data_IF_737820390987
#
_entry.id   IF_737820390987
#
_cell.length_a   1.000
_cell.length_b   1.000
_cell.length_c   1.000
_cell.angle_alpha   90.00
_cell.angle_beta   90.00
_cell.angle_gamma   90.00
#
_symmetry.space_group_name_H-M   'P 1'
#
loop_
_entity.id
_entity.type
_entity.pdbx_description
1 polymer ?
#
# COMPACT_ATOMS: atom_id res chain seq x y z
N UNK A 1 -11.23 -64.43 -15.26
CA UNK A 1 -10.45 -63.57 -15.16
C UNK A 1 -10.27 -62.43 -16.39
N UNK A 2 -10.78 -61.48 -15.44
CA UNK A 2 -11.40 -60.30 -16.98
C UNK A 2 -11.07 -59.00 -15.70
N UNK A 3 -9.98 -58.27 -16.17
CA UNK A 3 -9.15 -56.58 -15.58
C UNK A 3 -10.24 -56.00 -16.34
N UNK A 4 -11.32 -54.89 -15.39
CA UNK A 4 -11.64 -53.70 -15.73
C UNK A 4 -10.83 -52.92 -14.34
N UNK A 5 -10.01 -51.65 -15.13
CA UNK A 5 -10.19 -50.28 -14.50
C UNK A 5 -11.21 -50.06 -13.20
N UNK A 6 -10.35 -49.00 -12.38
CA UNK A 6 -10.79 -48.50 -11.23
C UNK A 6 -10.90 -46.90 -11.61
N UNK A 7 -12.41 -46.72 -12.65
CA UNK A 7 -12.81 -45.31 -12.50
C UNK A 7 -13.54 -45.27 -11.29
N UNK A 8 -13.35 -43.98 -10.52
CA UNK A 8 -14.46 -43.79 -10.05
C UNK A 8 -14.81 -41.76 -9.85
N UNK A 9 -15.59 -41.80 -10.65
CA UNK A 9 -16.65 -40.35 -10.31
C UNK A 9 -17.97 -40.73 -10.80
N UNK A 10 -18.46 -40.63 -9.55
CA UNK A 10 -19.82 -39.67 -9.83
C UNK A 10 -19.98 -39.08 -8.49
N UNK A 11 -20.52 -37.71 -8.49
CA UNK A 11 -20.17 -36.66 -7.44
C UNK A 11 -22.21 -36.98 -7.15
N UNK A 12 -22.98 -36.48 -6.17
CA UNK A 12 -22.82 -34.87 -5.49
C UNK A 12 -23.15 -34.84 -4.19
N UNK A 13 -22.32 -34.10 -3.16
CA UNK A 13 -22.92 -34.09 -2.02
C UNK A 13 -23.21 -32.17 -1.98
N UNK A 14 -24.66 -32.11 -2.22
CA UNK A 14 -24.82 -31.17 -1.95
C UNK A 14 -24.45 -29.96 -0.88
N UNK A 15 -24.56 -28.93 -1.23
CA UNK A 15 -23.85 -27.41 -0.57
C UNK A 15 -25.26 -27.39 0.24
N UNK A 16 -25.33 -27.39 1.60
CA UNK A 16 -26.33 -26.72 2.42
C UNK A 16 -25.75 -25.07 2.77
N UNK A 17 -26.54 -23.97 2.07
CA UNK A 17 -26.49 -23.04 2.73
C UNK A 17 -26.87 -22.85 4.12
N UNK A 18 -26.57 -22.38 5.04
CA UNK A 18 -26.80 -22.07 6.14
C UNK A 18 -26.38 -20.64 6.68
N UNK A 19 -27.43 -19.94 6.87
CA UNK A 19 -27.07 -18.42 7.24
C UNK A 19 -27.25 -18.29 8.94
N UNK A 20 -26.05 -17.73 9.03
CA UNK A 20 -26.01 -16.38 9.74
C UNK A 20 -25.08 -16.05 10.64
N UNK A 21 -25.09 -14.47 10.99
CA UNK A 21 -23.81 -13.68 11.19
C UNK A 21 -23.23 -14.19 12.84
N UNK A 22 -22.25 -15.11 12.40
CA UNK A 22 -21.18 -14.96 14.18
C UNK A 22 -20.12 -14.58 13.53
N UNK A 23 -19.62 -13.04 13.72
CA UNK A 23 -18.10 -12.73 13.97
C UNK A 23 -17.48 -13.79 14.40
N UNK A 24 -16.17 -14.01 13.85
CA UNK A 24 -14.87 -14.81 14.00
C UNK A 24 -14.36 -13.90 15.30
N UNK A 25 -14.87 -13.86 16.95
CA UNK A 25 -14.08 -13.77 17.79
C UNK A 25 -12.56 -14.44 17.99
N UNK A 26 -11.63 -13.70 17.37
CA UNK A 26 -10.28 -14.05 17.18
C UNK A 26 -9.29 -14.24 18.76
N UNK A 27 -8.71 -15.36 18.96
CA UNK A 27 -8.44 -15.51 19.99
C UNK A 27 -7.59 -14.04 20.87
N UNK A 28 -7.35 -14.13 21.55
CA UNK A 28 -6.55 -13.13 22.55
C UNK A 28 -5.44 -13.26 22.30
N UNK A 29 -4.53 -14.87 22.54
CA UNK A 29 -3.07 -15.05 22.48
C UNK A 29 -2.72 -14.93 21.24
N UNK A 30 -1.63 -13.91 21.14
CA UNK A 30 -0.73 -13.70 19.99
C UNK A 30 -0.20 -14.71 20.10
N UNK A 31 0.48 -15.64 19.12
CA UNK A 31 1.19 -16.64 18.97
C UNK A 31 2.65 -16.50 18.90
N UNK A 32 2.99 -17.21 19.69
CA UNK A 32 4.66 -16.25 19.27
C UNK A 32 5.41 -16.73 18.02
N UNK A 33 4.87 -17.35 17.09
CA UNK A 33 4.81 -17.07 16.02
C UNK A 33 4.45 -15.75 15.39
N UNK A 34 3.38 -15.21 15.95
CA UNK A 34 2.87 -13.90 15.28
C UNK A 34 4.43 -12.73 15.89
N UNK A 35 4.85 -13.05 16.95
CA UNK A 35 6.04 -12.08 17.29
C UNK A 35 7.13 -12.17 16.49
N UNK A 36 7.40 -13.53 16.10
CA UNK A 36 8.82 -13.73 15.03
C UNK A 36 8.70 -13.04 13.58
N UNK A 37 6.83 -13.14 13.04
CA UNK A 37 7.04 -12.30 11.90
C UNK A 37 6.97 -11.18 11.97
N UNK A 38 6.96 -10.33 13.35
CA UNK A 38 7.37 -8.68 13.07
C UNK A 38 8.75 -8.65 13.13
N UNK A 39 9.70 -9.73 13.26
CA UNK A 39 10.85 -9.16 13.59
C UNK A 39 12.46 -9.19 12.16
N UNK A 40 11.72 -9.75 11.44
CA UNK A 40 12.39 -10.15 10.32
C UNK A 40 12.13 -9.48 8.94
N UNK A 41 10.78 -8.81 9.08
CA UNK A 41 10.11 -8.55 7.30
C UNK A 41 9.28 -7.14 7.71
N UNK A 42 9.83 -6.27 6.95
CA UNK A 42 8.03 -5.31 6.97
C UNK A 42 6.72 -5.59 6.42
N UNK A 43 6.87 -6.66 6.90
CA UNK A 43 5.25 -7.12 6.46
C UNK A 43 4.23 -6.56 7.68
N UNK A 44 3.53 -5.18 6.88
CA UNK A 44 2.80 -4.57 7.65
C UNK A 44 0.86 -5.39 7.47
N UNK A 45 0.98 -6.22 8.62
CA UNK A 45 0.08 -6.64 9.07
C UNK A 45 -1.18 -5.79 10.21
N UNK A 46 -1.87 -5.26 10.13
CA UNK A 46 -2.97 -4.72 10.48
C UNK A 46 -3.18 -5.15 11.84
N UNK A 47 -2.50 -4.76 13.00
CA UNK A 47 -2.99 -5.01 14.87
C UNK A 47 -3.11 -3.11 14.62
N UNK A 48 -4.60 -3.38 15.07
CA UNK A 48 -5.45 -2.09 15.50
C UNK A 48 -4.77 -1.67 16.67
N UNK A 49 -4.63 0.09 16.95
CA UNK A 49 -4.10 0.84 17.78
C UNK A 49 -2.78 1.37 17.49
N UNK A 50 -2.11 0.67 16.51
CA UNK A 50 -0.93 1.63 16.40
C UNK A 50 -1.13 2.67 14.67
N UNK A 51 -1.43 3.56 15.60
CA UNK A 51 -1.39 4.48 14.09
C UNK A 51 -0.39 4.80 13.07
N UNK A 52 0.10 4.14 12.02
CA UNK A 52 1.04 3.89 11.07
C UNK A 52 0.36 4.78 9.74
N UNK A 53 1.03 6.03 9.99
CA UNK A 53 0.50 7.15 9.25
C UNK A 53 0.15 6.81 7.65
N UNK A 54 -0.99 5.78 7.03
CA UNK A 54 -0.71 5.31 5.58
C UNK A 54 -1.14 6.37 4.82
N UNK A 55 -0.06 7.33 3.82
CA UNK A 55 -0.59 8.34 3.60
C UNK A 55 -1.40 7.98 1.90
N UNK A 56 -2.65 8.18 1.75
CA UNK A 56 -2.97 7.90 0.70
C UNK A 56 -2.54 7.90 -0.95
N UNK A 57 -2.46 7.20 -2.04
CA UNK A 57 -1.71 7.24 -3.27
C UNK A 57 -2.94 8.25 -4.06
N UNK A 58 -2.54 9.26 -4.47
CA UNK A 58 -3.37 10.76 -4.90
C UNK A 58 -3.99 10.09 -6.50
N UNK A 59 -3.06 9.31 -6.87
CA UNK A 59 -3.10 9.11 -8.42
C UNK A 59 -4.43 7.59 -8.15
N UNK A 60 -4.06 6.45 -7.74
CA UNK A 60 -5.19 5.24 -7.66
C UNK A 60 -6.37 5.36 -6.75
N UNK A 61 -6.22 6.48 -5.48
CA UNK A 61 -7.15 6.44 -4.23
C UNK A 61 -7.32 5.66 -3.20
N UNK A 62 -6.97 4.39 -4.14
CA UNK A 62 -7.12 3.02 -3.14
C UNK A 62 -5.88 2.56 -2.87
N UNK A 63 -5.07 2.89 -3.41
CA UNK A 63 -3.55 2.13 -2.65
C UNK A 63 -2.77 3.23 -1.78
N UNK A 64 -2.15 2.80 -0.65
CA UNK A 64 -1.18 3.72 0.08
C UNK A 64 0.06 3.76 -0.22
N UNK A 65 0.69 4.97 0.24
CA UNK A 65 1.94 4.85 -0.22
C UNK A 65 3.15 3.35 0.72
N UNK A 66 4.25 3.54 0.64
CA UNK A 66 4.56 2.36 1.52
C UNK A 66 6.36 2.97 1.03
N UNK A 67 7.55 2.60 1.78
CA UNK A 67 8.70 3.10 1.70
C UNK A 67 9.29 1.99 1.04
N UNK A 68 10.27 1.46 -0.26
CA UNK A 68 10.74 0.45 -1.07
C UNK A 68 11.78 1.28 -1.00
N UNK A 69 13.17 0.38 -1.36
CA UNK A 69 14.56 0.93 -1.52
C UNK A 69 14.91 0.24 -3.32
N UNK A 70 15.84 0.94 -3.81
CA UNK A 70 16.51 1.04 -4.86
C UNK A 70 17.59 -0.20 -4.35
N UNK A 71 17.62 -1.38 -5.23
CA UNK A 71 18.81 -2.31 -5.31
C UNK A 71 19.89 -1.98 -5.17
N UNK A 72 20.12 -1.30 -6.01
CA UNK A 72 21.35 -0.87 -6.61
C UNK A 72 22.41 0.38 -5.94
N UNK A 73 21.08 0.78 -5.49
CA UNK A 73 21.89 2.12 -4.93
C UNK A 73 21.16 2.26 -3.67
N UNK A 74 20.67 1.63 -3.18
CA UNK A 74 19.82 1.55 -1.87
C UNK A 74 19.07 2.61 -0.85
N UNK A 75 19.16 3.69 -2.13
CA UNK A 75 18.61 5.10 -2.01
C UNK A 75 16.43 4.75 -1.42
N UNK A 76 16.15 4.99 -0.78
CA UNK A 76 14.59 4.83 -0.26
C UNK A 76 13.78 6.16 -1.29
N UNK A 77 12.26 5.41 -1.52
CA UNK A 77 11.22 6.31 -2.18
C UNK A 77 9.68 5.54 -1.59
N UNK A 78 9.09 6.73 -1.72
CA UNK A 78 7.26 6.22 -1.34
C UNK A 78 7.21 5.41 -2.99
N UNK A 79 6.29 4.55 -2.79
CA UNK A 79 6.37 3.65 -3.76
C UNK A 79 4.86 3.08 -3.85
N UNK A 80 3.07 3.01 -4.58
CA UNK A 80 1.85 2.30 -4.35
C UNK A 80 2.14 1.37 -3.78
N UNK A 81 1.15 0.71 -2.96
CA UNK A 81 0.87 -0.75 -2.48
C UNK A 81 0.90 -1.30 -3.37
N UNK A 82 -0.09 -1.12 -4.66
CA UNK A 82 -1.09 -1.55 -5.64
C UNK A 82 -0.01 -1.79 -6.99
N UNK A 83 1.06 -1.76 -6.80
CA UNK A 83 2.26 -2.21 -7.49
C UNK A 83 2.07 -3.45 -8.15
N UNK A 84 1.84 -3.68 -9.12
CA UNK A 84 1.63 -3.38 -10.75
C UNK A 84 1.03 -2.50 -11.48
N UNK A 85 -0.33 -3.07 -10.74
CA UNK A 85 -1.34 -1.75 -11.18
C UNK A 85 -1.67 -0.68 -11.25
N UNK A 86 -0.68 -0.01 -9.99
CA UNK A 86 -0.05 1.47 -9.80
C UNK A 86 1.12 1.68 -9.70
N UNK A 87 1.82 2.08 -10.57
CA UNK A 87 3.39 2.47 -10.87
C UNK A 87 4.05 3.85 -10.05
N UNK A 88 3.15 4.16 -9.51
CA UNK A 88 3.44 5.47 -8.83
C UNK A 88 4.40 5.56 -8.10
N UNK A 89 4.98 6.40 -7.91
CA UNK A 89 6.66 6.48 -7.17
C UNK A 89 6.87 8.22 -6.54
N UNK A 90 7.21 8.10 -5.69
CA UNK A 90 7.89 9.61 -5.01
C UNK A 90 8.93 9.83 -4.36
N UNK A 91 9.69 10.66 -4.58
CA UNK A 91 11.27 10.65 -3.75
C UNK A 91 11.53 10.85 -2.81
N UNK A 92 10.32 12.29 -2.51
CA UNK A 92 10.46 12.88 -1.45
C UNK A 92 9.49 12.03 0.00
N UNK A 93 10.16 11.42 0.77
CA UNK A 93 9.67 10.71 1.78
C UNK A 93 9.08 11.25 2.76
N UNK A 94 9.10 12.71 3.04
CA UNK A 94 8.56 13.98 3.77
C UNK A 94 6.64 14.44 3.76
N UNK A 95 6.60 13.63 2.14
CA UNK A 95 4.51 13.30 1.87
C UNK A 95 4.21 12.45 2.83
N UNK A 96 5.09 11.66 4.06
CA UNK A 96 4.38 10.44 4.86
C UNK A 96 3.73 11.15 6.26
N UNK A 97 4.49 12.71 6.38
CA UNK A 97 4.51 13.42 7.57
C UNK A 97 3.84 14.55 7.50
N UNK A 98 4.12 15.09 6.04
CA UNK A 98 3.30 16.69 5.33
C UNK A 98 2.72 16.07 4.15
N UNK A 99 1.61 15.50 4.19
CA UNK A 99 1.21 15.26 3.11
C UNK A 99 0.28 16.63 2.28
N UNK A 100 0.61 17.34 1.50
CA UNK A 100 -0.34 18.68 0.63
C UNK A 100 -0.49 18.18 -0.57
N UNK A 101 -1.52 17.89 -1.25
CA UNK A 101 -2.14 17.60 -2.08
C UNK A 101 -2.09 18.36 -3.17
N UNK A 102 -1.45 18.19 -4.34
CA UNK A 102 -1.77 19.51 -5.70
C UNK A 102 -3.18 19.92 -5.99
N UNK A 103 -3.23 21.29 -5.56
CA UNK A 103 -4.50 21.36 -5.44
C UNK A 103 -5.13 21.50 -7.64
N UNK A 104 -4.02 21.40 -8.23
CA UNK A 104 -4.34 21.85 -9.81
C UNK A 104 -4.32 20.29 -10.58
N UNK A 105 -3.65 19.66 -10.16
CA UNK A 105 -3.55 18.15 -10.46
C UNK A 105 -4.85 16.62 -10.04
N UNK A 106 -4.91 17.18 -8.91
CA UNK A 106 -4.99 16.14 -7.57
C UNK A 106 -4.43 14.86 -7.38
N UNK A 107 -3.70 14.67 -8.50
CA UNK A 107 -2.98 13.26 -8.72
C UNK A 107 -1.39 13.39 -8.32
N UNK A 108 -0.97 13.99 -7.65
CA UNK A 108 0.51 14.37 -7.20
C UNK A 108 0.28 15.28 -5.60
N UNK A 109 1.14 15.61 -5.22
CA UNK A 109 1.81 15.86 -4.41
C UNK A 109 2.62 17.28 -3.80
N UNK A 110 2.30 18.36 -3.36
CA UNK A 110 3.38 19.94 -3.13
C UNK A 110 4.55 19.46 -2.59
N UNK A 111 5.73 19.31 -2.88
CA UNK A 111 6.95 19.03 -2.38
C UNK A 111 7.67 20.43 -2.25
N UNK A 112 8.67 20.81 -1.03
CA UNK A 112 9.31 21.82 -0.93
C UNK A 112 10.53 21.52 -1.74
N UNK A 113 10.74 22.44 -2.97
CA UNK A 113 12.27 22.96 -3.17
C UNK A 113 12.61 24.11 -3.62
N UNK A 114 14.05 24.28 -3.80
CA UNK A 114 15.14 24.88 -3.26
C UNK A 114 15.07 25.74 -5.46
N UNK A 115 14.86 26.89 -5.33
CA UNK A 115 14.61 27.95 -6.40
C UNK A 115 15.75 29.01 -6.18
N UNK A 116 16.05 29.39 -7.60
CA UNK A 116 16.67 30.90 -7.12
C UNK A 116 16.30 32.09 -6.67
N UNK A 117 15.14 32.07 -6.51
CA UNK A 117 14.05 32.89 -5.71
C UNK A 117 13.71 32.80 -4.25
N UNK A 118 14.31 31.75 -3.84
CA UNK A 118 14.56 31.16 -2.21
C UNK A 118 13.65 29.56 -2.71
N UNK A 119 13.46 29.05 -1.84
CA UNK A 119 11.89 28.04 -1.37
C UNK A 119 10.74 28.24 -1.65
N UNK A 120 9.89 27.28 -2.45
CA UNK A 120 8.71 27.02 -3.44
C UNK A 120 8.19 25.85 -2.90
N UNK A 121 7.00 25.48 -2.76
CA UNK A 121 5.80 24.44 -3.11
C UNK A 121 5.74 24.04 -4.50
N UNK A 122 6.55 22.89 -5.21
CA UNK A 122 6.43 22.20 -6.27
C UNK A 122 5.28 21.12 -6.72
N UNK A 123 5.05 20.78 -7.33
CA UNK A 123 4.09 19.65 -7.60
C UNK A 123 5.19 18.53 -7.92
N UNK A 124 4.85 16.84 -7.80
CA UNK A 124 6.02 15.97 -8.26
C UNK A 124 5.43 16.05 -9.17
N UNK A 125 4.28 15.67 -10.26
CA UNK A 125 3.65 15.48 -11.21
C UNK A 125 4.81 16.49 -12.70
N UNK A 126 5.83 16.83 -12.32
CA UNK A 126 6.58 17.78 -12.89
C UNK A 126 7.13 17.23 -14.32
N UNK A 127 7.33 17.47 -15.52
CA UNK A 127 6.93 18.40 -16.15
C UNK A 127 5.10 18.31 -16.00
N UNK A 128 4.28 17.00 -16.35
CA UNK A 128 3.17 17.34 -16.26
C UNK A 128 1.92 18.08 -15.73
N UNK A 129 2.34 18.28 -14.14
CA UNK A 129 2.16 19.18 -13.84
C UNK A 129 3.10 20.87 -13.38
N UNK A 130 2.89 22.16 -13.77
CA UNK A 130 3.92 23.23 -13.83
C UNK A 130 3.66 24.19 -12.49
N UNK A 131 2.39 23.62 -11.33
CA UNK A 131 1.55 24.21 -10.55
C UNK A 131 3.19 24.48 -8.98
N UNK A 132 2.76 25.73 -8.86
CA UNK A 132 3.64 26.30 -7.88
C UNK A 132 3.51 26.95 -6.73
N UNK A 133 2.96 26.99 -5.42
CA UNK A 133 3.12 27.57 -3.96
C UNK A 133 4.26 28.34 -3.65
N UNK A 134 4.08 29.62 -3.70
CA UNK A 134 5.41 30.34 -2.99
C UNK A 134 5.12 30.36 -1.43
N UNK A 135 6.39 29.96 -1.19
CA UNK A 135 6.61 30.18 0.46
C UNK A 135 6.82 31.34 1.14
N UNK A 136 6.13 31.96 1.63
CA UNK A 136 5.93 33.74 2.35
C UNK A 136 6.62 33.47 3.07
#
# INVERSE_FOLDING_TARGET
>A
MLEIFKLRCLQPILFKRLPDSTNPIAPSDASLFVEELLKDNNYLLTTTDGAVNATPCPYCKTGKLVIRQHAANGTQFLGCSHYPSCNQTFKNLEILTDSLICPDCQSGFMVKRNGKFGDFLGCTNYPGCRNTIKLK
#
